data_IF_586737454978
#
_entry.id   IF_586737454978
#
_cell.length_a   1.000
_cell.length_b   1.000
_cell.length_c   1.000
_cell.angle_alpha   90.00
_cell.angle_beta   90.00
_cell.angle_gamma   90.00
#
_symmetry.space_group_name_H-M   'P 1'
#
loop_
_entity.id
_entity.type
_entity.pdbx_description
1 polymer ?
#
# COMPACT_ATOMS: atom_id res chain seq x y z
N UNK A 1 -6.27 24.66 27.99
CA UNK A 1 -5.39 25.25 26.62
C UNK A 1 -4.21 24.55 26.14
N UNK A 2 -4.73 23.44 24.92
CA UNK A 2 -3.96 22.83 24.32
C UNK A 2 -3.95 22.79 23.19
N UNK A 3 -3.21 23.75 22.71
CA UNK A 3 -2.35 24.22 21.49
C UNK A 3 -2.64 23.68 20.16
N UNK A 4 -2.65 25.19 19.51
CA UNK A 4 -2.90 25.21 17.90
C UNK A 4 -2.26 24.15 17.16
N UNK A 5 -0.77 23.25 17.56
CA UNK A 5 -0.02 22.30 16.67
C UNK A 5 -0.54 20.88 16.61
N UNK A 6 -1.94 20.37 16.83
CA UNK A 6 -2.80 19.85 16.62
C UNK A 6 -3.41 19.96 15.13
N UNK A 7 -3.83 21.05 15.38
CA UNK A 7 -4.63 21.33 13.71
C UNK A 7 -3.47 21.48 12.81
N UNK A 8 -2.78 22.33 13.01
CA UNK A 8 -1.46 22.37 11.85
C UNK A 8 -1.23 20.81 11.49
N UNK A 9 -1.06 19.93 12.24
CA UNK A 9 -0.68 18.87 11.96
C UNK A 9 -1.70 18.10 10.76
N UNK A 10 -3.11 18.37 11.22
CA UNK A 10 -4.43 17.94 10.43
C UNK A 10 -4.51 18.78 8.85
N UNK A 11 -4.35 20.24 8.72
CA UNK A 11 -4.04 20.87 7.90
C UNK A 11 -3.11 21.08 6.73
N UNK A 12 -1.99 20.37 7.13
CA UNK A 12 -0.75 20.17 6.23
C UNK A 12 -0.83 18.58 5.37
N UNK A 13 -1.37 17.49 6.18
CA UNK A 13 -1.60 16.70 5.28
C UNK A 13 -3.22 17.03 4.11
N UNK A 14 -4.25 17.93 4.65
CA UNK A 14 -5.02 18.45 3.92
C UNK A 14 -4.49 18.91 2.29
N UNK A 15 -3.53 19.85 2.94
CA UNK A 15 -3.25 20.28 1.76
C UNK A 15 -2.01 19.78 1.11
N UNK A 16 -1.07 18.42 1.99
CA UNK A 16 -0.34 17.64 0.99
C UNK A 16 -1.54 16.83 -0.48
N UNK A 17 -3.04 16.31 0.47
CA UNK A 17 -4.07 15.41 -0.16
C UNK A 17 -4.13 16.59 -1.35
N UNK A 18 -4.82 17.91 -1.36
CA UNK A 18 -5.32 18.85 -2.24
C UNK A 18 -4.37 18.95 -3.34
N UNK A 19 -3.10 19.05 -3.37
CA UNK A 19 -2.02 19.68 -3.69
C UNK A 19 -1.46 17.77 -4.71
N UNK A 20 -1.77 17.16 -4.34
CA UNK A 20 -1.27 15.67 -4.73
C UNK A 20 -2.90 15.52 -5.93
N UNK A 21 -3.77 15.83 -5.73
CA UNK A 21 -5.50 15.37 -5.89
C UNK A 21 -5.13 16.90 -7.24
N UNK A 22 -4.48 18.04 -7.29
CA UNK A 22 -5.00 18.96 -8.34
C UNK A 22 -3.61 18.58 -9.26
N UNK A 23 -2.46 18.46 -8.97
CA UNK A 23 -1.42 17.79 -9.75
C UNK A 23 -1.88 16.12 -10.66
N UNK A 24 -2.63 15.62 -9.78
CA UNK A 24 -3.31 14.08 -11.22
C UNK A 24 -4.30 15.37 -11.97
N UNK A 25 -5.46 15.52 -11.49
CA UNK A 25 -6.42 16.41 -12.25
C UNK A 25 -5.79 17.16 -13.27
N UNK A 26 -4.45 17.87 -12.83
CA UNK A 26 -3.96 18.64 -14.41
C UNK A 26 -3.11 18.15 -15.41
N UNK A 27 -2.69 16.49 -14.62
CA UNK A 27 -1.83 16.08 -15.59
C UNK A 27 -2.94 15.00 -16.29
N UNK A 28 -3.77 14.44 -15.93
CA UNK A 28 -5.22 13.65 -16.68
C UNK A 28 -6.05 15.30 -17.80
N UNK A 29 -6.10 15.90 -17.52
CA UNK A 29 -6.78 16.90 -18.15
C UNK A 29 -5.77 17.93 -19.40
N UNK A 30 -4.79 17.95 -19.11
CA UNK A 30 -3.73 18.18 -19.80
C UNK A 30 -3.31 17.10 -21.07
N UNK A 31 -3.22 15.78 -20.66
CA UNK A 31 -3.04 14.80 -21.38
C UNK A 31 -4.35 14.51 -22.39
N UNK A 32 -5.20 14.39 -21.81
CA UNK A 32 -6.69 14.74 -22.34
C UNK A 32 -6.54 15.33 -23.26
N UNK A 33 -6.13 16.82 -23.30
CA UNK A 33 -6.29 17.59 -24.35
C UNK A 33 -5.22 17.47 -25.61
N UNK A 34 -3.71 17.33 -25.00
CA UNK A 34 -2.97 16.64 -26.07
C UNK A 34 -3.55 15.11 -26.33
N UNK A 35 -3.89 14.43 -26.44
CA UNK A 35 -4.91 13.13 -27.32
C UNK A 35 -5.76 13.61 -28.10
N UNK A 36 -6.52 14.75 -28.04
CA UNK A 36 -7.66 15.22 -28.71
C UNK A 36 -6.75 16.17 -29.63
N UNK A 37 -5.82 16.89 -29.64
CA UNK A 37 -5.32 17.34 -30.47
C UNK A 37 -4.03 16.85 -31.72
N UNK A 38 -3.74 15.77 -31.00
CA UNK A 38 -2.67 14.59 -31.80
C UNK A 38 -3.52 13.83 -32.71
N UNK A 39 -5.26 13.52 -32.18
CA UNK A 39 -6.21 12.55 -32.72
C UNK A 39 -6.51 13.27 -34.07
N UNK A 40 -7.00 14.86 -33.68
CA UNK A 40 -7.41 15.64 -34.72
C UNK A 40 -6.35 16.03 -35.98
N UNK A 41 -5.08 16.01 -35.55
CA UNK A 41 -3.98 15.89 -36.25
C UNK A 41 -3.60 14.62 -37.30
N UNK A 42 -3.83 13.96 -36.44
CA UNK A 42 -3.94 12.25 -37.37
C UNK A 42 -5.15 12.36 -38.26
N UNK A 43 -6.11 12.59 -37.83
CA UNK A 43 -7.38 12.23 -38.68
C UNK A 43 -7.41 13.02 -40.12
N UNK A 44 -6.84 14.52 -39.90
CA UNK A 44 -6.10 15.26 -40.83
C UNK A 44 -4.88 14.85 -41.75
N UNK A 45 -4.27 14.50 -41.38
CA UNK A 45 -3.30 13.31 -42.10
C UNK A 45 -3.86 12.30 -43.43
N UNK A 46 -4.34 11.42 -41.89
CA UNK A 46 -5.08 10.38 -43.49
C UNK A 46 -5.95 10.59 -43.94
N UNK A 47 -6.72 11.90 -44.30
CA UNK A 47 -7.73 12.51 -44.83
C UNK A 47 -6.85 12.85 -46.17
N UNK A 48 -5.62 13.60 -45.65
CA UNK A 48 -4.95 14.40 -46.84
C UNK A 48 -4.49 12.73 -47.37
N UNK A 49 -4.23 12.29 -46.88
CA UNK A 49 -3.05 10.39 -47.34
C UNK A 49 -4.15 9.92 -48.16
N UNK A 50 -5.60 9.94 -48.04
CA UNK A 50 -6.46 9.26 -48.95
C UNK A 50 -7.05 9.99 -50.36
N UNK A 51 -7.12 11.33 -50.00
CA UNK A 51 -7.02 12.36 -51.00
C UNK A 51 -5.99 12.36 -52.10
N UNK A 52 -4.70 12.02 -51.71
CA UNK A 52 -3.56 12.10 -52.37
C UNK A 52 -3.48 10.48 -52.98
N UNK A 53 -4.14 9.96 -52.16
CA UNK A 53 -3.92 8.31 -52.96
C UNK A 53 -5.21 7.84 -54.03
N UNK A 54 -6.32 8.81 -54.29
CA UNK A 54 -7.53 9.31 -55.16
C UNK A 54 -6.72 9.52 -56.20
N UNK A 55 -6.19 10.72 -56.14
CA UNK A 55 -5.57 11.67 -57.02
C UNK A 55 -4.41 11.03 -57.56
N UNK A 56 -3.73 9.70 -57.12
CA UNK A 56 -2.78 9.26 -57.80
C UNK A 56 -3.21 8.41 -58.92
N UNK A 57 -4.36 7.57 -58.65
CA UNK A 57 -4.85 6.71 -59.01
C UNK A 57 -5.66 6.79 -60.09
N UNK A 58 -6.36 7.97 -60.22
CA UNK A 58 -7.11 8.66 -60.78
C UNK A 58 -6.54 9.61 -62.29
N UNK A 59 -5.48 10.38 -61.71
CA UNK A 59 -4.88 11.33 -62.95
C UNK A 59 -4.19 10.36 -63.79
N UNK A 60 -4.38 11.68 -65.43
CA UNK A 60 -2.92 10.66 -66.54
C UNK A 60 -2.28 11.87 -66.09
N UNK A 61 -1.83 12.64 -65.31
CA UNK A 61 -0.29 13.31 -65.38
C UNK A 61 0.39 13.02 -63.96
N UNK A 62 1.67 12.64 -64.92
CA UNK A 62 2.44 11.57 -64.17
C UNK A 62 3.97 12.77 -63.43
N UNK A 63 4.05 14.11 -64.00
CA UNK A 63 5.03 14.85 -63.71
C UNK A 63 4.90 15.20 -61.92
N UNK A 64 3.80 15.16 -61.39
CA UNK A 64 3.55 15.59 -59.91
C UNK A 64 3.89 14.14 -59.16
N UNK A 65 3.31 13.20 -59.58
CA UNK A 65 3.60 11.82 -58.73
C UNK A 65 4.38 11.21 -57.92
N UNK A 66 5.87 11.74 -58.49
CA UNK A 66 6.88 11.30 -57.36
C UNK A 66 6.79 12.31 -56.26
N UNK A 67 6.68 13.64 -56.38
CA UNK A 67 6.54 14.73 -55.45
C UNK A 67 5.74 14.11 -54.40
N UNK A 68 4.23 14.17 -54.76
CA UNK A 68 3.04 13.35 -53.77
C UNK A 68 3.63 11.95 -53.06
N UNK A 69 3.58 11.58 -53.71
CA UNK A 69 4.41 9.86 -53.19
C UNK A 69 5.22 10.22 -51.84
N UNK A 70 6.45 11.27 -51.82
CA UNK A 70 7.39 11.21 -51.19
C UNK A 70 6.76 12.03 -50.54
N UNK A 71 6.32 13.13 -50.72
CA UNK A 71 5.93 14.07 -49.48
C UNK A 71 4.48 13.63 -48.30
N UNK A 72 3.86 12.77 -49.23
CA UNK A 72 2.40 12.50 -48.39
C UNK A 72 2.10 10.97 -48.12
N UNK A 73 2.75 10.38 -49.12
CA UNK A 73 2.58 8.98 -48.85
C UNK A 73 3.65 7.97 -47.85
N UNK A 74 4.95 8.41 -48.52
CA UNK A 74 6.16 7.85 -47.73
C UNK A 74 6.40 9.04 -46.36
N UNK A 75 5.68 9.64 -46.46
CA UNK A 75 5.97 10.94 -44.85
C UNK A 75 4.96 9.81 -44.07
N UNK A 76 3.95 9.57 -44.43
CA UNK A 76 3.56 8.66 -43.45
C UNK A 76 3.77 7.61 -42.57
N UNK A 77 5.04 7.82 -41.33
CA UNK A 77 5.45 6.92 -40.97
C UNK A 77 4.92 6.11 -39.47
N UNK A 78 3.90 6.38 -39.35
CA UNK A 78 2.95 6.10 -38.03
C UNK A 78 1.89 5.80 -37.72
N UNK A 79 1.09 6.12 -39.02
CA UNK A 79 -0.52 5.93 -38.99
C UNK A 79 -0.80 4.60 -39.99
N UNK A 80 -0.40 3.30 -39.42
CA UNK A 80 -1.00 2.17 -39.87
C UNK A 80 -2.39 2.31 -40.79
N UNK A 81 -1.99 1.93 -41.97
CA UNK A 81 -2.93 1.87 -43.42
C UNK A 81 -3.24 0.41 -44.06
N UNK A 82 -4.03 0.00 -44.74
CA UNK A 82 -4.39 -0.70 -45.54
C UNK A 82 -5.71 -0.26 -46.56
N UNK A 83 -4.68 -0.77 -47.51
CA UNK A 83 -5.86 -0.67 -49.04
C UNK A 83 -6.21 -1.68 -49.16
N UNK A 84 -7.26 -1.36 -49.69
CA UNK A 84 -7.85 -2.80 -50.69
C UNK A 84 -9.07 -2.60 -51.19
N UNK A 85 -9.39 -3.47 -52.72
CA UNK A 85 -10.11 -3.26 -53.55
C UNK A 85 -11.66 -4.10 -53.05
N UNK A 86 -11.77 -3.96 -51.93
CA UNK A 86 -12.74 -4.99 -51.72
C UNK A 86 -13.16 -6.15 -51.34
N UNK A 87 -11.99 -7.47 -51.88
CA UNK A 87 -11.97 -8.86 -52.06
C UNK A 87 -9.84 -8.99 -51.64
N UNK A 88 -9.13 -8.20 -51.96
CA UNK A 88 -7.94 -8.45 -51.72
C UNK A 88 -7.09 -6.82 -51.43
N UNK A 89 -5.93 -7.75 -50.92
CA UNK A 89 -5.22 -6.34 -50.20
C UNK A 89 -4.05 -5.91 -51.16
N UNK A 90 -4.27 -4.58 -51.55
CA UNK A 90 -3.91 -3.88 -52.47
C UNK A 90 -2.13 -3.00 -52.13
N UNK A 91 -2.17 -3.18 -50.71
CA UNK A 91 -1.13 -2.37 -50.54
C UNK A 91 -1.57 -1.89 -48.97
N UNK A 92 -0.49 -1.95 -47.82
CA UNK A 92 -0.09 -1.50 -46.25
C UNK A 92 1.15 -0.96 -46.32
N UNK A 93 0.47 -0.03 -45.04
CA UNK A 93 1.78 0.68 -44.26
C UNK A 93 1.68 0.53 -42.58
N UNK A 94 3.10 1.05 -42.64
CA UNK A 94 3.17 1.18 -41.07
C UNK A 94 2.57 -0.50 -39.84
N UNK A 95 2.41 -1.19 -40.47
CA UNK A 95 1.88 -2.36 -39.84
C UNK A 95 3.41 -2.70 -39.10
N UNK A 96 3.09 -3.29 -37.57
CA UNK A 96 3.82 -4.54 -37.36
C UNK A 96 4.15 -5.56 -37.15
N UNK A 97 4.45 -5.76 -38.61
CA UNK A 97 4.84 -7.25 -38.58
C UNK A 97 6.26 -7.71 -38.03
N UNK A 98 6.23 -8.95 -37.24
CA UNK A 98 7.47 -9.93 -36.81
C UNK A 98 8.23 -9.77 -38.08
N UNK A 99 9.63 -9.24 -38.04
CA UNK A 99 10.46 -10.10 -39.54
C UNK A 99 10.68 -10.96 -39.55
N UNK A 100 10.24 -12.45 -39.03
CA UNK A 100 10.67 -13.66 -39.18
C UNK A 100 9.48 -14.32 -39.59
N UNK A 101 8.18 -13.95 -39.87
CA UNK A 101 6.70 -14.84 -39.85
C UNK A 101 7.09 -15.47 -42.04
N UNK A 102 6.22 -16.65 -41.64
CA UNK A 102 6.36 -17.54 -43.08
C UNK A 102 5.17 -16.53 -43.86
N UNK A 103 4.36 -16.67 -44.79
CA UNK A 103 4.34 -16.05 -45.83
C UNK A 103 2.77 -15.71 -45.30
N UNK A 104 2.19 -17.05 -45.21
CA UNK A 104 1.11 -17.53 -44.91
C UNK A 104 0.32 -16.83 -43.10
N UNK A 105 1.19 -17.36 -42.60
CA UNK A 105 0.82 -16.30 -40.84
C UNK A 105 0.70 -15.03 -41.21
N UNK A 106 1.88 -14.37 -41.82
CA UNK A 106 2.02 -13.00 -42.09
C UNK A 106 0.76 -12.40 -42.82
N UNK A 107 0.16 -12.82 -44.04
CA UNK A 107 -1.25 -12.50 -44.26
C UNK A 107 -2.49 -12.77 -43.45
N UNK A 108 -2.49 -14.14 -42.82
CA UNK A 108 -3.38 -14.14 -41.65
C UNK A 108 -3.08 -12.87 -40.30
N UNK A 109 -2.08 -12.22 -40.22
CA UNK A 109 -1.97 -11.62 -38.84
C UNK A 109 -2.64 -10.09 -39.81
N UNK A 110 -2.00 -9.33 -41.08
CA UNK A 110 -2.43 -8.45 -41.85
C UNK A 110 -4.24 -8.52 -42.12
N UNK A 111 -4.74 -9.91 -42.26
CA UNK A 111 -6.40 -9.76 -42.44
C UNK A 111 -7.11 -9.39 -41.12
N UNK A 112 -6.15 -10.22 -40.06
CA UNK A 112 -6.25 -9.76 -37.97
C UNK A 112 -6.79 -8.27 -38.07
N UNK A 113 -5.59 -8.07 -38.66
CA UNK A 113 -5.54 -5.92 -38.35
C UNK A 113 -6.75 -5.49 -39.01
N UNK A 114 -6.59 -5.70 -40.00
CA UNK A 114 -7.70 -5.53 -41.08
C UNK A 114 -9.45 -5.54 -40.13
N UNK A 115 -9.59 -6.19 -39.70
CA UNK A 115 -11.30 -7.07 -39.05
C UNK A 115 -11.11 -5.78 -37.65
N UNK A 116 -9.45 -5.67 -37.01
CA UNK A 116 -9.64 -4.60 -35.76
C UNK A 116 -9.73 -3.32 -36.42
N UNK A 117 -9.39 -2.64 -37.50
CA UNK A 117 -9.49 -1.43 -38.30
C UNK A 117 -10.54 -1.24 -38.57
N UNK A 118 -11.40 -2.28 -39.23
CA UNK A 118 -13.12 -2.12 -39.59
C UNK A 118 -14.02 -1.56 -38.49
N UNK A 119 -13.36 -2.56 -37.20
CA UNK A 119 -14.27 -2.72 -36.15
C UNK A 119 -14.19 -0.80 -35.15
N UNK A 120 -13.00 -0.51 -35.60
CA UNK A 120 -12.96 1.16 -34.87
C UNK A 120 -13.38 2.21 -35.23
N UNK A 121 -12.89 2.10 -36.81
CA UNK A 121 -13.27 3.25 -37.31
C UNK A 121 -14.25 2.84 -39.42
N UNK A 122 -14.91 3.65 -39.86
CA UNK A 122 -15.29 3.35 -40.93
C UNK A 122 -14.54 3.46 -42.30
N UNK A 123 -14.12 2.71 -43.27
CA UNK A 123 -13.22 3.06 -44.27
C UNK A 123 -13.48 4.02 -44.89
N UNK A 124 -12.48 5.03 -45.35
CA UNK A 124 -12.09 6.28 -46.43
C UNK A 124 -12.60 6.08 -47.75
N UNK A 125 -13.61 5.73 -48.51
CA UNK A 125 -13.57 5.09 -49.46
C UNK A 125 -13.36 5.83 -50.94
N UNK A 126 -12.67 5.27 -51.55
CA UNK A 126 -11.74 6.09 -52.72
C UNK A 126 -12.27 5.40 -53.82
N UNK A 127 -12.69 6.16 -54.48
CA UNK A 127 -13.57 5.73 -56.42
C UNK A 127 -12.57 6.27 -57.47
N UNK A 128 -12.81 4.82 -58.25
CA UNK A 128 -12.14 4.48 -58.96
C UNK A 128 -12.41 5.44 -60.31
N UNK A 129 -11.85 5.39 -61.85
CA UNK A 129 -13.12 5.20 -63.34
C UNK A 129 -13.58 3.74 -62.95
N UNK A 130 -14.45 3.96 -63.72
CA UNK A 130 -15.39 2.68 -64.34
C UNK A 130 -15.75 2.01 -63.14
N UNK A 131 -16.87 2.93 -61.89
CA UNK A 131 -17.07 2.88 -61.28
C UNK A 131 -17.04 1.66 -59.98
N UNK A 132 -15.70 1.34 -60.20
CA UNK A 132 -14.91 0.76 -59.01
C UNK A 132 -14.21 1.45 -57.52
N UNK A 133 -14.38 0.79 -56.70
CA UNK A 133 -14.05 1.22 -54.91
C UNK A 133 -13.09 0.54 -54.81
N UNK A 134 -12.14 1.58 -54.09
CA UNK A 134 -10.94 0.77 -52.97
C UNK A 134 -11.48 1.79 -51.66
N UNK A 135 -11.06 0.82 -50.72
CA UNK A 135 -11.25 1.35 -49.37
C UNK A 135 -10.11 1.19 -48.35
N UNK A 136 -9.52 2.53 -47.74
CA UNK A 136 -8.47 2.31 -46.79
C UNK A 136 -9.03 2.62 -45.47
N UNK A 137 -8.13 1.50 -45.07
CA UNK A 137 -8.40 1.46 -43.72
C UNK A 137 -7.35 1.86 -42.92
N UNK A 138 -7.39 2.37 -41.71
CA UNK A 138 -6.44 3.01 -40.89
C UNK A 138 -6.83 2.63 -39.21
N UNK A 139 -5.53 2.86 -38.57
CA UNK A 139 -5.94 2.85 -37.02
C UNK A 139 -5.28 3.88 -36.36
N UNK A 140 -5.50 4.45 -34.98
CA UNK A 140 -4.33 5.50 -34.15
C UNK A 140 -3.24 5.02 -34.21
N UNK A 141 -2.16 6.02 -34.45
CA UNK A 141 -0.99 6.04 -34.62
C UNK A 141 -0.29 4.81 -33.08
N UNK A 142 0.77 4.34 -32.94
CA UNK A 142 1.19 3.63 -31.78
C UNK A 142 1.36 4.78 -30.43
N UNK A 143 1.42 6.15 -30.86
CA UNK A 143 1.75 6.98 -29.94
C UNK A 143 0.47 7.61 -29.71
N UNK A 144 -0.46 7.83 -30.33
CA UNK A 144 -1.99 8.12 -29.64
C UNK A 144 -2.35 7.18 -29.22
N UNK A 145 -2.08 6.15 -29.59
CA UNK A 145 -2.74 5.08 -28.50
C UNK A 145 -2.22 4.78 -26.90
N UNK A 146 -0.44 4.85 -26.70
CA UNK A 146 0.21 5.18 -25.68
C UNK A 146 -0.56 6.41 -25.25
N UNK A 147 -0.03 7.42 -25.61
CA UNK A 147 -0.82 8.31 -24.67
C UNK A 147 -2.21 8.68 -24.42
N UNK A 148 -2.72 7.86 -24.94
CA UNK A 148 -4.37 7.79 -24.56
C UNK A 148 -4.53 6.59 -23.08
N UNK A 149 -3.53 5.96 -22.87
CA UNK A 149 -3.39 4.99 -21.31
C UNK A 149 -2.81 5.27 -20.72
N UNK A 150 -1.58 6.46 -20.96
CA UNK A 150 -0.93 7.20 -20.00
C UNK A 150 -1.12 7.90 -19.22
N UNK A 151 -2.48 8.19 -18.99
CA UNK A 151 -2.93 8.96 -18.06
C UNK A 151 -3.47 7.65 -16.64
N UNK A 152 -3.66 6.74 -17.11
CA UNK A 152 -3.80 5.52 -15.97
C UNK A 152 -2.53 4.83 -15.25
N UNK A 153 -1.70 4.71 -16.21
CA UNK A 153 -0.21 4.30 -15.32
C UNK A 153 -0.12 5.30 -14.49
N UNK A 154 -0.06 6.81 -15.05
CA UNK A 154 0.26 7.77 -13.95
C UNK A 154 -0.54 7.78 -12.56
N UNK A 155 -1.90 7.81 -12.88
CA UNK A 155 -2.76 7.36 -11.63
C UNK A 155 -2.66 6.32 -10.62
N UNK A 156 -2.06 4.97 -11.34
CA UNK A 156 -1.31 4.01 -10.71
C UNK A 156 -0.45 4.48 -9.76
N UNK A 157 1.06 5.16 -10.11
CA UNK A 157 1.95 5.45 -9.42
C UNK A 157 1.42 5.98 -8.53
N UNK A 158 1.36 7.33 -8.99
CA UNK A 158 0.39 8.21 -8.00
C UNK A 158 -0.39 7.42 -6.09
N UNK A 159 -1.47 6.74 -7.22
CA UNK A 159 -1.91 6.06 -5.87
C UNK A 159 -0.96 5.61 -5.06
N UNK A 160 0.12 4.68 -5.71
CA UNK A 160 0.66 3.80 -5.07
C UNK A 160 2.09 4.58 -3.77
N UNK A 161 2.19 5.37 -4.13
CA UNK A 161 2.64 6.60 -3.39
C UNK A 161 2.03 7.34 -2.50
N UNK A 162 0.63 7.40 -2.91
CA UNK A 162 0.28 7.97 -1.64
C UNK A 162 -0.43 6.57 -0.62
N UNK A 163 -0.54 5.83 -1.11
CA UNK A 163 -0.76 4.37 -0.19
C UNK A 163 0.42 4.39 0.97
N UNK A 164 1.62 4.25 -0.05
CA UNK A 164 2.89 4.06 0.99
C UNK A 164 3.32 5.42 1.62
N UNK A 165 2.71 6.77 1.40
CA UNK A 165 2.65 7.72 2.42
C UNK A 165 1.76 7.59 3.71
N UNK A 166 0.64 7.27 2.98
CA UNK A 166 -0.25 7.02 4.53
C UNK A 166 0.07 5.65 5.25
N UNK A 167 0.93 4.39 4.90
CA UNK A 167 1.36 3.51 5.65
C UNK A 167 2.37 4.25 6.39
N UNK A 168 3.30 5.01 6.02
CA UNK A 168 4.48 5.53 6.79
C UNK A 168 3.94 6.86 7.83
N UNK A 169 2.71 7.26 7.42
CA UNK A 169 2.67 8.19 8.04
C UNK A 169 1.45 7.76 9.84
N UNK A 170 1.04 6.70 8.87
CA UNK A 170 0.07 5.72 10.26
C UNK A 170 1.25 5.51 10.70
N UNK A 171 1.48 4.85 10.69
CA UNK A 171 2.99 4.02 11.40
C UNK A 171 3.70 5.03 12.60
N UNK A 172 4.22 6.07 11.77
CA UNK A 172 4.87 7.35 12.71
C UNK A 172 4.16 7.68 13.77
N UNK A 173 2.75 7.82 13.12
CA UNK A 173 1.69 8.29 14.21
C UNK A 173 1.74 7.65 15.39
N UNK A 174 1.48 6.58 15.35
CA UNK A 174 1.30 4.90 16.63
C UNK A 174 2.41 5.45 17.21
N UNK A 175 3.28 4.88 16.61
CA UNK A 175 5.15 5.18 17.13
C UNK A 175 4.94 6.28 18.32
N UNK A 176 4.83 7.42 17.95
CA UNK A 176 4.62 8.31 18.51
C UNK A 176 3.85 8.22 19.79
N UNK A 177 2.85 8.10 19.46
CA UNK A 177 1.48 8.06 20.78
C UNK A 177 2.43 6.95 21.97
N UNK A 178 2.87 5.39 20.84
CA UNK A 178 3.10 4.77 22.02
C UNK A 178 4.47 4.66 22.91
N UNK A 179 5.32 5.77 22.14
CA UNK A 179 6.74 6.42 22.54
C UNK A 179 6.23 7.40 24.26
N UNK A 180 5.12 8.33 24.41
CA UNK A 180 4.46 9.14 24.48
C UNK A 180 3.54 8.38 25.94
N UNK A 181 2.97 7.32 25.54
CA UNK A 181 2.46 6.18 26.35
C UNK A 181 3.83 5.33 27.59
N UNK A 182 4.99 5.22 26.96
CA UNK A 182 5.53 4.39 27.61
C UNK A 182 6.67 5.21 28.28
N UNK A 183 6.46 6.85 28.15
CA UNK A 183 7.50 7.53 28.99
C UNK A 183 6.65 8.01 29.86
N UNK A 184 5.03 8.68 29.79
CA UNK A 184 4.17 8.86 30.88
C UNK A 184 4.36 7.54 31.83
N UNK A 185 4.11 6.45 31.51
CA UNK A 185 4.44 5.19 32.43
C UNK A 185 5.47 5.14 33.49
N UNK A 186 6.91 5.67 33.11
CA UNK A 186 8.18 5.40 33.47
C UNK A 186 7.96 6.71 34.48
N UNK A 187 7.58 7.41 33.95
CA UNK A 187 8.09 8.77 34.83
C UNK A 187 7.11 8.59 36.03
N UNK A 188 5.74 7.99 35.69
CA UNK A 188 4.46 7.90 36.91
C UNK A 188 5.04 6.96 37.88
N UNK A 189 5.49 5.73 37.36
CA UNK A 189 6.35 4.57 38.42
C UNK A 189 7.36 5.30 38.96
N UNK A 190 8.11 6.52 38.22
CA UNK A 190 9.28 6.99 39.38
C UNK A 190 8.94 7.61 40.00
N UNK A 191 7.98 8.63 39.77
CA UNK A 191 6.86 9.18 41.08
C UNK A 191 5.93 8.48 41.96
N UNK A 192 5.64 7.37 41.98
CA UNK A 192 5.13 6.63 42.87
C UNK A 192 6.11 5.82 43.36
N UNK A 193 7.55 5.65 43.18
CA UNK A 193 8.56 5.43 43.87
C UNK A 193 8.59 5.89 45.61
N UNK A 194 8.93 6.97 45.62
CA UNK A 194 9.17 8.14 46.39
C UNK A 194 7.60 7.87 48.05
N UNK A 195 6.94 7.70 47.39
CA UNK A 195 6.11 7.64 48.67
C UNK A 195 5.35 6.22 49.01
N UNK A 196 5.93 5.34 48.08
CA UNK A 196 5.99 3.75 48.48
C UNK A 196 6.82 3.42 49.30
N UNK A 197 8.02 4.13 49.32
CA UNK A 197 9.44 3.54 49.94
C UNK A 197 9.15 4.50 51.41
N UNK A 198 8.11 5.52 51.60
CA UNK A 198 7.49 6.32 53.11
C UNK A 198 6.81 5.14 53.63
N UNK A 199 6.24 4.74 52.58
CA UNK A 199 4.83 3.85 53.05
C UNK A 199 5.64 2.43 53.95
N UNK A 200 6.20 1.97 52.88
CA UNK A 200 7.47 0.60 53.29
C UNK A 200 8.05 1.30 54.81
N UNK A 201 8.54 2.43 55.34
CA UNK A 201 9.35 2.50 56.28
C UNK A 201 8.31 3.14 57.10
N UNK A 202 6.88 3.60 57.39
CA UNK A 202 6.23 3.33 58.08
C UNK A 202 5.79 2.14 58.95
N UNK A 203 5.45 1.32 57.86
CA UNK A 203 5.28 -0.62 58.11
C UNK A 203 6.09 -0.99 58.71
N UNK A 204 7.35 -0.32 58.65
CA UNK A 204 8.52 -1.36 59.27
C UNK A 204 8.11 -0.61 60.72
N UNK A 205 8.37 0.65 60.80
CA UNK A 205 8.01 1.32 62.30
C UNK A 205 6.65 1.06 62.44
N UNK A 206 5.55 0.59 62.46
CA UNK A 206 4.60 0.14 63.13
C UNK A 206 4.65 -1.37 63.65
N UNK A 207 5.11 -2.23 62.80
CA UNK A 207 5.71 -3.73 62.93
C UNK A 207 6.76 -3.95 64.53
N UNK A 208 7.65 -2.63 64.51
CA UNK A 208 8.59 -2.70 65.60
C UNK A 208 7.79 -2.08 66.95
N UNK A 209 6.53 -1.50 66.61
CA UNK A 209 6.51 -0.22 67.94
C UNK A 209 5.16 -1.30 68.84
N UNK A 210 5.61 -1.26 70.03
CA UNK A 210 4.82 -2.06 70.90
C UNK A 210 3.04 -2.18 70.63
N UNK A 211 2.63 -0.94 70.54
CA UNK A 211 1.35 -0.81 70.40
C UNK A 211 0.65 -2.02 69.19
N UNK A 212 1.58 -1.78 68.14
CA UNK A 212 1.06 -2.75 67.03
C UNK A 212 1.56 -3.81 66.68
N UNK A 213 1.88 -4.95 68.10
CA UNK A 213 2.99 -5.81 67.77
C UNK A 213 1.64 -6.51 67.89
N UNK A 214 1.78 -8.00 66.89
CA UNK A 214 0.74 -9.19 67.02
C UNK A 214 -0.79 -8.68 66.43
N UNK A 215 -0.68 -7.16 66.30
CA UNK A 215 -2.02 -7.35 65.06
C UNK A 215 -1.75 -7.00 63.60
N UNK A 216 -2.80 -7.96 63.02
CA UNK A 216 -3.18 -8.60 61.54
C UNK A 216 -3.15 -7.12 60.68
N UNK A 217 -3.55 -6.19 60.98
CA UNK A 217 -3.66 -4.94 60.16
C UNK A 217 -2.48 -4.66 59.71
N UNK A 218 -1.32 -5.12 60.59
CA UNK A 218 0.37 -4.24 60.13
C UNK A 218 0.70 -5.36 58.94
N UNK A 219 0.53 -6.41 59.09
CA UNK A 219 0.87 -7.84 57.87
C UNK A 219 -0.39 -7.83 56.35
N UNK A 220 -1.10 -7.04 56.78
CA UNK A 220 -2.33 -6.93 55.86
C UNK A 220 -1.86 -5.48 55.17
N UNK A 221 -1.34 -4.58 55.62
CA UNK A 221 -0.64 -3.32 55.18
C UNK A 221 0.64 -3.49 54.23
N UNK A 222 1.18 -4.26 54.73
CA UNK A 222 2.37 -5.03 54.30
C UNK A 222 2.55 -5.71 52.61
N UNK A 223 1.36 -6.86 52.73
CA UNK A 223 0.53 -7.03 51.67
C UNK A 223 0.17 -6.57 50.76
N UNK A 224 -0.50 -5.00 51.17
CA UNK A 224 -0.76 -4.20 50.31
C UNK A 224 0.62 -3.36 49.66
N UNK A 225 1.38 -2.80 50.19
CA UNK A 225 2.44 -1.77 50.53
C UNK A 225 3.27 -2.72 49.06
N UNK A 226 3.54 -4.29 48.94
CA UNK A 226 4.32 -5.02 48.35
C UNK A 226 3.25 -5.38 47.21
N UNK A 227 2.20 -5.07 46.94
CA UNK A 227 1.62 -5.57 45.58
C UNK A 227 1.90 -4.23 45.08
N UNK A 228 1.59 -2.49 45.41
CA UNK A 228 1.86 -1.43 44.89
C UNK A 228 3.22 -1.42 44.47
N UNK A 229 4.29 -1.96 45.33
CA UNK A 229 5.79 -1.80 44.61
C UNK A 229 6.09 -3.37 43.32
N UNK A 230 5.60 -4.20 43.30
CA UNK A 230 5.42 -5.25 42.16
C UNK A 230 4.99 -4.04 40.86
N UNK A 231 3.58 -3.49 40.97
CA UNK A 231 3.23 -3.15 39.93
C UNK A 231 3.86 -1.56 39.72
N UNK A 232 4.64 -0.76 40.17
CA UNK A 232 5.25 0.06 40.01
C UNK A 232 6.57 -0.28 39.59
N UNK A 233 7.10 -1.38 40.08
CA UNK A 233 8.35 -1.94 39.22
C UNK A 233 7.83 -2.49 37.68
N UNK A 234 6.55 -3.17 37.60
CA UNK A 234 6.25 -3.40 36.16
C UNK A 234 6.02 -2.38 35.14
N UNK A 235 5.52 -1.20 35.71
CA UNK A 235 5.35 0.49 35.13
C UNK A 235 6.74 0.53 34.71
N UNK A 236 7.40 0.73 35.82
CA UNK A 236 9.16 1.28 35.24
C UNK A 236 9.96 0.43 34.39
N UNK A 237 9.59 -0.93 33.80
CA UNK A 237 10.29 -1.63 33.39
C UNK A 237 9.68 -1.30 32.13
N UNK A 238 8.46 -1.18 31.59
CA UNK A 238 7.12 -0.80 30.22
C UNK A 238 7.95 0.43 29.43
N UNK A 239 8.71 -0.57 28.04
CA UNK A 239 9.68 -0.46 27.13
C UNK A 239 10.88 -0.20 27.42
N UNK A 240 11.43 -1.00 28.48
CA UNK A 240 12.85 -1.21 28.60
C UNK A 240 13.41 -2.26 28.24
N UNK A 241 14.49 -3.08 27.57
CA UNK A 241 14.97 -4.37 27.57
C UNK A 241 14.76 -4.99 28.66
N UNK A 242 13.99 -5.82 28.78
CA UNK A 242 14.49 -6.86 29.85
C UNK A 242 15.50 -7.50 30.08
N UNK A 243 16.00 -7.50 31.75
CA UNK A 243 17.23 -8.25 32.24
C UNK A 243 16.42 -9.85 32.10
N UNK A 244 17.06 -10.82 31.18
CA UNK A 244 16.94 -12.30 31.51
C UNK A 244 17.74 -13.15 32.07
N UNK A 245 17.46 -13.72 33.25
CA UNK A 245 18.27 -14.33 33.90
C UNK A 245 17.79 -16.16 33.48
N UNK A 246 18.56 -17.17 33.50
CA UNK A 246 19.09 -18.36 33.64
C UNK A 246 18.28 -18.69 34.92
N UNK A 247 16.63 -18.97 34.98
CA UNK A 247 15.92 -19.03 35.79
C UNK A 247 14.96 -20.39 35.57
N UNK A 248 14.81 -21.55 36.26
CA UNK A 248 14.20 -23.00 36.06
C UNK A 248 12.43 -22.61 35.74
N UNK A 249 12.51 -23.30 34.55
CA UNK A 249 10.93 -22.61 34.09
C UNK A 249 9.31 -23.08 34.51
N UNK A 250 10.13 -24.66 34.77
CA UNK A 250 8.74 -25.31 35.60
C UNK A 250 8.64 -24.56 36.95
N UNK A 251 9.73 -24.73 37.46
CA UNK A 251 9.57 -23.68 39.08
C UNK A 251 8.87 -21.69 39.22
N UNK A 252 9.25 -21.47 38.12
CA UNK A 252 8.67 -19.86 37.55
C UNK A 252 7.45 -20.09 37.23
N UNK A 253 6.93 -20.90 36.78
CA UNK A 253 5.59 -21.15 36.06
C UNK A 253 5.01 -21.55 37.30
N UNK A 254 5.00 -22.68 38.02
CA UNK A 254 4.55 -23.23 39.24
C UNK A 254 4.29 -22.04 40.74
N UNK A 255 5.40 -21.62 40.27
CA UNK A 255 5.20 -20.09 41.41
C UNK A 255 3.51 -19.12 41.12
N UNK A 256 4.06 -18.81 39.48
CA UNK A 256 3.16 -18.08 38.93
C UNK A 256 1.60 -18.73 39.29
N UNK A 257 1.62 -19.53 38.77
CA UNK A 257 0.09 -20.31 39.28
C UNK A 257 -0.22 -20.60 40.40
N UNK A 258 0.40 -20.67 41.22
CA UNK A 258 -0.06 -21.03 42.95
C UNK A 258 -0.72 -19.69 43.49
N UNK A 259 -0.07 -18.48 43.04
CA UNK A 259 -0.06 -16.99 43.42
C UNK A 259 -1.64 -16.72 42.87
N UNK A 260 -1.96 -17.52 42.02
CA UNK A 260 -3.32 -17.43 41.24
C UNK A 260 -4.55 -17.70 41.82
N UNK A 261 -4.32 -19.37 42.20
CA UNK A 261 -5.19 -20.20 43.13
C UNK A 261 -5.27 -19.91 44.28
N UNK A 262 -4.47 -19.00 45.61
CA UNK A 262 -4.89 -18.91 46.15
C UNK A 262 -6.39 -17.48 46.19
N UNK A 263 -6.21 -16.80 44.89
CA UNK A 263 -7.23 -15.48 44.65
C UNK A 263 -8.09 -16.01 43.60
N UNK A 264 -8.25 -17.01 43.09
CA UNK A 264 -9.22 -17.51 42.10
C UNK A 264 -10.15 -18.15 42.85
N UNK A 265 -11.88 -18.37 42.42
CA UNK A 265 -12.67 -19.67 43.16
C UNK A 265 -12.48 -20.82 43.40
N UNK A 266 -12.39 -21.39 44.43
CA UNK A 266 -12.41 -23.10 44.42
C UNK A 266 -12.94 -23.87 43.31
N UNK A 267 -14.16 -23.28 42.57
CA UNK A 267 -14.53 -24.32 41.59
C UNK A 267 -13.44 -24.15 40.64
N UNK A 268 -12.79 -23.13 40.34
CA UNK A 268 -11.62 -23.66 39.36
C UNK A 268 -10.58 -24.34 40.15
N UNK A 269 -9.79 -25.31 38.84
CA UNK A 269 -8.77 -26.11 38.90
C UNK A 269 -7.81 -25.86 37.80
N UNK A 270 -6.45 -25.69 38.35
CA UNK A 270 -5.62 -25.54 37.70
C UNK A 270 -4.35 -27.19 37.81
N UNK A 271 -4.22 -27.48 36.49
CA UNK A 271 -3.03 -28.14 36.08
C UNK A 271 -1.95 -27.86 35.53
N UNK A 272 -1.09 -28.35 35.98
CA UNK A 272 0.36 -27.85 35.08
C UNK A 272 0.78 -29.42 34.61
N UNK A 273 1.06 -29.52 32.99
CA UNK A 273 1.35 -30.35 31.89
C UNK A 273 2.66 -29.94 31.30
N UNK A 274 3.60 -30.63 31.15
CA UNK A 274 4.82 -30.35 30.59
C UNK A 274 5.63 -31.50 30.23
N UNK A 275 5.67 -30.99 28.95
CA UNK A 275 6.24 -32.41 28.29
C UNK A 275 8.71 -32.03 28.41
N UNK A 276 8.58 -30.58 28.77
CA UNK A 276 9.72 -30.16 29.09
C UNK A 276 10.48 -31.25 30.73
N UNK A 277 12.12 -31.68 31.19
CA UNK A 277 11.95 -32.26 32.31
C UNK A 277 12.18 -30.79 32.80
N UNK A 278 11.65 -31.02 34.14
CA UNK A 278 11.29 -30.19 35.57
C UNK A 278 12.81 -29.02 36.10
N UNK A 279 13.61 -29.50 35.16
CA UNK A 279 14.97 -28.69 35.53
C UNK A 279 15.68 -28.06 34.54
N UNK A 280 14.61 -27.46 33.10
CA UNK A 280 14.83 -27.01 32.02
C UNK A 280 15.20 -25.32 32.39
N UNK A 281 16.22 -25.07 32.13
CA UNK A 281 16.45 -23.59 32.70
C UNK A 281 15.81 -22.37 30.93
N UNK A 282 15.15 -21.30 31.12
CA UNK A 282 14.84 -20.83 30.67
C UNK A 282 15.50 -19.19 30.41
N UNK A 283 16.26 -18.82 29.59
CA UNK A 283 15.97 -16.78 29.69
C UNK A 283 14.75 -16.51 30.20
N UNK A 284 14.69 -16.13 31.48
CA UNK A 284 13.25 -15.08 31.54
C UNK A 284 13.22 -13.84 32.43
N UNK A 285 12.46 -13.27 32.46
CA UNK A 285 12.73 -11.85 33.17
C UNK A 285 11.54 -12.49 34.32
N UNK A 286 11.47 -12.78 35.49
CA UNK A 286 10.32 -13.77 36.24
C UNK A 286 9.08 -12.75 36.50
N UNK A 287 9.42 -11.23 36.69
CA UNK A 287 7.86 -10.97 37.06
C UNK A 287 7.33 -10.10 36.01
N UNK A 288 7.86 -10.23 34.83
CA UNK A 288 7.21 -9.97 33.69
C UNK A 288 6.81 -11.55 33.03
N UNK A 289 6.98 -12.78 33.34
CA UNK A 289 6.69 -14.10 32.61
C UNK A 289 5.88 -14.18 33.67
N UNK A 290 5.72 -13.78 34.99
CA UNK A 290 4.79 -13.96 36.08
C UNK A 290 3.59 -12.95 35.70
N UNK A 291 3.21 -11.74 35.25
CA UNK A 291 2.68 -11.29 34.82
C UNK A 291 1.39 -11.64 33.13
N UNK A 292 2.32 -12.40 32.30
CA UNK A 292 1.88 -12.90 31.20
C UNK A 292 1.28 -13.88 31.50
N UNK A 293 1.75 -14.59 32.99
CA UNK A 293 0.75 -15.87 33.27
C UNK A 293 -0.53 -15.17 33.84
N UNK A 294 -0.19 -14.41 34.86
CA UNK A 294 -1.26 -13.74 35.05
C UNK A 294 -2.54 -13.31 34.33
N UNK A 295 -1.90 -12.60 33.20
CA UNK A 295 -3.38 -12.51 32.22
C UNK A 295 -4.15 -13.45 31.53
N UNK A 296 -2.84 -14.31 31.29
CA UNK A 296 -3.67 -15.61 30.83
C UNK A 296 -4.35 -16.12 31.49
N UNK A 297 -3.99 -16.70 32.37
CA UNK A 297 -4.93 -17.52 33.66
C UNK A 297 -6.39 -16.76 33.67
N UNK A 298 -6.16 -15.44 33.98
CA UNK A 298 -7.67 -14.38 34.33
C UNK A 298 -8.17 -14.15 33.11
N UNK A 299 -7.77 -14.22 32.03
CA UNK A 299 -8.86 -14.52 30.76
C UNK A 299 -9.40 -15.95 30.69
N UNK A 300 -9.19 -16.99 30.80
CA UNK A 300 -9.40 -18.14 31.49
C UNK A 300 -10.40 -18.52 31.87
N UNK A 301 -10.45 -17.96 33.21
CA UNK A 301 -11.30 -17.95 34.44
C UNK A 301 -12.48 -17.22 34.02
N UNK A 302 -12.20 -16.05 33.39
CA UNK A 302 -13.04 -14.99 32.69
C UNK A 302 -14.47 -15.31 32.13
N UNK A 303 -13.81 -16.43 31.28
CA UNK A 303 -14.57 -17.18 29.96
C UNK A 303 -15.11 -18.02 30.11
#
# INVERSE_FOLDING_TARGET
>A
MLSPLYDQKSRIKLLVLLLALLIAGATVVYTNVLVQRLSEREQHQIDLYAKTQRYIINTEDTKNLPFLQEQIIEANTTIPVILTDGENIVDTKNLSLPLHLPLQDSLRRVRAVLLEMQQRHPPIVIELPGNTRNYLFYQDSRLLRQLRTYPLAALAVIASLSMMAYIAFSYSRRAEQNRVWVGLAKETAHQLGTPLSSLVGWQSYLRESERFRDEPIVEELGKDIKRLEIITERFSNIGSVPVLKAENFYHTTRNAIAYLESRVSRKVKFSIETELPLDTPACINVPLFDWVVENICKNAVDA
#
